data_IF_138882405575
#
_entry.id   IF_138882405575
#
_cell.length_a   1.000
_cell.length_b   1.000
_cell.length_c   1.000
_cell.angle_alpha   90.00
_cell.angle_beta   90.00
_cell.angle_gamma   90.00
#
_symmetry.space_group_name_H-M   'P 1'
#
loop_
_entity.id
_entity.type
_entity.pdbx_description
1 polymer ?
#
# COMPACT_ATOMS: atom_id res chain seq x y z
N UNK A 1 16.38 -17.25 -20.98
CA UNK A 1 17.86 -17.02 -19.39
C UNK A 1 16.41 -15.89 -18.53
N UNK A 2 15.45 -15.86 -18.89
CA UNK A 2 14.77 -14.66 -18.17
C UNK A 2 14.30 -15.79 -16.45
N UNK A 3 14.17 -17.12 -16.88
CA UNK A 3 13.81 -18.31 -15.92
C UNK A 3 14.46 -18.22 -14.81
N UNK A 4 15.95 -18.15 -14.13
CA UNK A 4 15.98 -17.97 -13.59
C UNK A 4 16.20 -17.22 -12.10
N UNK A 5 16.10 -15.87 -13.10
CA UNK A 5 16.10 -14.52 -12.34
C UNK A 5 14.58 -14.36 -11.58
N UNK A 6 13.30 -14.67 -12.70
CA UNK A 6 12.09 -14.58 -11.81
C UNK A 6 11.58 -15.69 -10.72
N UNK A 7 12.09 -16.71 -10.39
CA UNK A 7 12.09 -17.67 -9.73
C UNK A 7 12.42 -17.01 -7.92
N UNK A 8 13.75 -16.52 -8.21
CA UNK A 8 14.25 -15.71 -6.82
C UNK A 8 13.70 -14.48 -6.39
N UNK A 9 12.71 -14.08 -5.55
CA UNK A 9 12.56 -13.13 -5.50
C UNK A 9 12.93 -11.75 -5.59
N UNK A 10 14.06 -11.67 -4.42
CA UNK A 10 15.02 -10.36 -4.28
C UNK A 10 16.71 -10.71 -4.58
N UNK A 11 16.98 -11.08 -6.27
CA UNK A 11 17.73 -11.16 -6.93
C UNK A 11 17.82 -10.33 -8.08
N UNK A 12 18.78 -9.50 -8.61
CA UNK A 12 18.95 -8.52 -9.78
C UNK A 12 19.00 -9.37 -10.92
N UNK A 13 17.68 -8.79 -11.70
CA UNK A 13 17.79 -9.22 -13.09
C UNK A 13 19.63 -8.96 -14.13
N UNK A 14 19.88 -9.13 -15.01
CA UNK A 14 21.00 -8.87 -15.87
C UNK A 14 21.43 -7.57 -16.04
N UNK A 15 20.07 -6.79 -16.14
CA UNK A 15 19.94 -5.33 -16.53
C UNK A 15 19.63 -4.46 -15.25
N UNK A 16 19.57 -5.19 -14.09
CA UNK A 16 20.39 -3.99 -12.63
C UNK A 16 18.87 -4.46 -12.31
N UNK A 17 17.49 -4.97 -12.60
CA UNK A 17 16.02 -4.57 -12.32
C UNK A 17 15.61 -5.92 -11.29
N UNK A 18 14.66 -5.34 -10.88
CA UNK A 18 13.75 -6.50 -9.69
C UNK A 18 12.60 -7.15 -10.43
N UNK A 19 12.56 -8.33 -10.77
CA UNK A 19 11.41 -8.26 -12.17
C UNK A 19 10.33 -8.71 -10.88
N UNK A 20 10.53 -9.01 -9.96
CA UNK A 20 9.28 -9.47 -9.04
C UNK A 20 8.41 -8.15 -8.89
N UNK A 21 9.35 -6.65 -8.49
CA UNK A 21 9.06 -5.66 -8.43
C UNK A 21 8.17 -5.12 -9.14
N UNK A 22 8.62 -5.62 -10.35
CA UNK A 22 8.26 -4.59 -12.05
C UNK A 22 6.49 -5.37 -12.37
N UNK A 23 6.77 -7.03 -11.96
CA UNK A 23 5.07 -7.44 -12.13
C UNK A 23 4.08 -7.05 -11.25
N UNK A 24 5.24 -7.02 -9.71
CA UNK A 24 3.74 -6.10 -8.75
C UNK A 24 3.11 -4.68 -9.48
N UNK A 25 4.12 -4.34 -10.15
CA UNK A 25 3.96 -2.33 -10.38
C UNK A 25 3.15 -2.72 -11.62
N UNK A 26 2.87 -3.92 -12.50
CA UNK A 26 2.20 -4.15 -13.62
C UNK A 26 1.08 -4.70 -13.00
N UNK A 27 0.87 -5.59 -12.04
CA UNK A 27 -0.71 -5.84 -11.43
C UNK A 27 -1.26 -4.63 -10.99
N UNK A 28 -0.53 -3.96 -10.12
CA UNK A 28 -1.01 -2.59 -10.06
C UNK A 28 -1.48 -1.49 -10.45
N UNK A 29 -0.92 -1.06 -11.72
CA UNK A 29 -1.65 -0.55 -12.92
C UNK A 29 -3.00 -1.44 -13.19
N UNK A 30 -3.43 -2.43 -13.17
CA UNK A 30 -4.50 -3.18 -13.69
C UNK A 30 -5.69 -3.15 -12.58
N UNK A 31 -5.32 -2.48 -11.44
CA UNK A 31 -6.19 -2.19 -10.13
C UNK A 31 -7.04 -1.35 -10.59
N UNK A 32 -8.32 -1.11 -9.57
CA UNK A 32 -9.34 0.10 -9.98
C UNK A 32 -8.28 1.74 -9.47
N UNK A 33 -9.01 3.01 -10.25
CA UNK A 33 -8.15 4.20 -9.80
C UNK A 33 -8.14 4.21 -8.83
N UNK A 34 -7.09 5.11 -8.36
CA UNK A 34 -7.24 6.29 -6.49
C UNK A 34 -6.58 7.21 -7.03
N UNK A 35 -7.05 8.36 -6.41
CA UNK A 35 -6.54 9.92 -7.00
C UNK A 35 -6.79 11.21 -5.29
N UNK A 36 -5.13 11.48 -5.06
CA UNK A 36 -5.53 12.21 -3.68
C UNK A 36 -5.09 13.81 -4.58
N UNK A 37 -6.02 14.40 -4.04
CA UNK A 37 -5.63 15.81 -4.31
C UNK A 37 -5.07 17.38 -3.48
N UNK A 38 -4.57 17.61 -2.82
CA UNK A 38 -4.21 18.42 -2.23
C UNK A 38 -4.69 19.36 -2.67
N UNK A 39 -5.12 20.44 -1.36
CA UNK A 39 -6.03 22.07 -1.81
C UNK A 39 -5.30 22.27 -0.41
N UNK A 40 -5.50 23.95 -0.11
CA UNK A 40 -5.51 24.79 0.73
C UNK A 40 -5.45 24.80 2.19
N UNK A 41 -7.13 23.72 2.33
CA UNK A 41 -7.33 23.67 3.52
C UNK A 41 -7.28 22.31 3.49
N UNK A 42 -7.48 21.35 3.06
CA UNK A 42 -7.03 19.70 3.09
C UNK A 42 -6.66 19.11 2.27
N UNK A 43 -6.94 17.26 1.95
CA UNK A 43 -7.08 16.64 1.22
C UNK A 43 -7.74 16.03 0.83
N UNK A 44 -8.34 15.39 -0.86
CA UNK A 44 -9.31 14.89 -1.10
C UNK A 44 -9.06 13.31 -1.68
N UNK A 45 -9.48 12.42 -1.17
CA UNK A 45 -8.89 10.95 -1.92
C UNK A 45 -10.50 10.60 -2.72
N UNK A 46 -10.05 10.37 -3.59
CA UNK A 46 -11.23 9.39 -4.52
C UNK A 46 -10.58 8.13 -5.46
N UNK A 47 -11.37 7.26 -4.80
CA UNK A 47 -11.25 5.74 -5.76
C UNK A 47 -12.69 5.52 -6.09
N UNK A 48 -11.49 4.64 -7.30
CA UNK A 48 -12.83 4.00 -8.60
C UNK A 48 -13.27 2.85 -7.67
N UNK A 49 -14.73 2.78 -7.31
CA UNK A 49 -15.61 1.59 -6.64
C UNK A 49 -16.04 0.44 -8.03
N UNK A 50 -15.08 -1.02 -8.34
CA UNK A 50 -15.74 -1.97 -9.03
C UNK A 50 -16.71 -2.58 -8.55
N UNK A 51 -17.85 -2.24 -8.77
CA UNK A 51 -19.60 -2.72 -8.65
C UNK A 51 -19.20 -4.29 -9.33
N UNK A 52 -18.75 -5.18 -9.12
CA UNK A 52 -19.16 -6.69 -9.42
C UNK A 52 -20.56 -7.39 -9.76
N UNK A 53 -21.72 -6.72 -9.08
CA UNK A 53 -22.70 -7.50 -9.23
C UNK A 53 -23.43 -6.10 -8.44
N UNK A 54 -24.73 -6.24 -8.93
CA UNK A 54 -26.07 -5.29 -8.41
C UNK A 54 -26.31 -6.29 -7.10
N UNK A 55 -25.73 -7.52 -6.52
CA UNK A 55 -26.28 -7.70 -5.44
C UNK A 55 -25.30 -7.15 -4.03
N UNK A 56 -24.05 -6.75 -4.64
CA UNK A 56 -22.72 -5.87 -3.76
C UNK A 56 -23.64 -4.87 -2.97
N UNK A 57 -23.87 -5.03 -2.04
CA UNK A 57 -24.31 -4.30 -0.90
C UNK A 57 -23.35 -2.74 -0.88
N UNK A 58 -23.93 -1.69 -1.69
CA UNK A 58 -23.10 -0.63 -1.78
C UNK A 58 -22.76 0.44 -1.25
N UNK A 59 -23.73 0.49 -0.01
CA UNK A 59 -23.85 1.61 0.97
C UNK A 59 -22.64 1.02 2.42
N UNK A 60 -22.13 -0.32 2.53
CA UNK A 60 -21.44 -0.69 3.33
C UNK A 60 -19.84 -0.72 3.06
N UNK A 61 -19.30 -0.75 1.61
CA UNK A 61 -17.88 -1.27 1.42
C UNK A 61 -17.23 -0.26 1.42
N UNK A 62 -16.73 0.57 1.62
CA UNK A 62 -15.35 0.99 1.29
C UNK A 62 -14.01 0.09 1.27
N UNK A 63 -14.34 -0.01 -0.10
CA UNK A 63 -12.82 -1.14 -0.57
C UNK A 63 -11.82 -0.64 -0.48
N UNK A 64 -11.32 0.93 -0.60
CA UNK A 64 -10.43 1.58 -1.18
C UNK A 64 -9.89 2.91 -0.19
N UNK A 65 -10.75 2.66 0.57
CA UNK A 65 -10.52 4.39 1.51
C UNK A 65 -10.07 3.52 3.25
N UNK A 66 -9.43 3.98 3.77
CA UNK A 66 -9.16 2.92 4.75
C UNK A 66 -8.54 4.22 5.91
N UNK A 67 -9.36 4.30 6.99
CA UNK A 67 -8.98 5.11 8.13
C UNK A 67 -7.97 5.09 8.94
N UNK A 68 -6.26 5.31 9.31
CA UNK A 68 -5.26 4.89 9.58
C UNK A 68 -5.21 5.43 11.21
N UNK A 69 -5.27 6.49 11.20
CA UNK A 69 -5.60 7.41 12.38
C UNK A 69 -6.66 8.52 13.02
N UNK A 70 -7.18 9.30 13.44
CA UNK A 70 -8.12 10.41 13.67
C UNK A 70 -7.53 11.52 12.33
N UNK A 71 -6.13 11.53 12.36
CA UNK A 71 -5.48 12.39 11.19
C UNK A 71 -5.06 12.15 10.00
N UNK A 72 -4.87 10.70 9.80
CA UNK A 72 -4.74 10.10 8.65
C UNK A 72 -5.65 9.00 7.92
N UNK A 73 -5.71 9.11 7.09
CA UNK A 73 -6.11 8.00 5.92
C UNK A 73 -5.08 7.76 4.92
N UNK A 74 -5.51 6.70 4.00
CA UNK A 74 -5.09 6.09 3.22
C UNK A 74 -6.09 5.30 1.70
N UNK A 75 -5.85 5.63 0.40
CA UNK A 75 -6.08 4.99 -0.63
C UNK A 75 -5.33 4.32 -0.89
N UNK A 76 -6.27 2.97 -1.42
CA UNK A 76 -5.25 1.68 -1.92
C UNK A 76 -5.69 1.72 -3.54
N UNK A 77 -4.34 1.09 -3.75
CA UNK A 77 -4.41 0.20 -5.45
C UNK A 77 -3.84 -1.18 -5.28
N UNK A 78 -4.53 -2.19 -6.08
CA UNK A 78 -3.42 -3.12 -5.99
C UNK A 78 -4.25 -4.69 -5.34
N UNK A 79 -3.66 -5.66 -4.88
CA UNK A 79 -4.41 -6.73 -3.93
C UNK A 79 -4.69 -6.30 -2.75
N UNK A 80 -6.18 -6.52 -2.37
CA UNK A 80 -6.32 -6.37 -1.24
C UNK A 80 -6.07 -6.75 0.21
N UNK A 81 -5.37 -8.60 -0.25
CA UNK A 81 -5.29 -8.98 0.59
C UNK A 81 -3.80 -8.79 1.29
N UNK A 82 -2.89 -8.07 0.20
CA UNK A 82 -1.57 -7.61 0.72
C UNK A 82 -1.70 -6.17 1.33
N UNK A 83 -2.66 -5.19 0.82
CA UNK A 83 -3.10 -4.01 1.91
C UNK A 83 -3.79 -4.17 3.28
N UNK A 84 -4.38 -4.97 3.46
CA UNK A 84 -5.23 -5.13 4.98
C UNK A 84 -3.83 -5.49 5.93
N UNK A 85 -3.17 -6.14 5.63
CA UNK A 85 -1.39 -6.54 6.38
C UNK A 85 -1.34 -5.52 6.35
N UNK A 86 -0.71 -4.28 5.82
CA UNK A 86 0.03 -3.28 5.44
C UNK A 86 -0.66 -2.06 6.56
N UNK A 87 -1.91 -2.27 5.97
CA UNK A 87 -2.66 -1.10 6.94
C UNK A 87 -3.03 -1.57 8.45
N UNK A 88 -3.13 -2.67 8.60
CA UNK A 88 -3.30 -2.72 10.47
C UNK A 88 -1.97 -2.91 10.71
N UNK A 89 -0.73 -3.13 9.93
CA UNK A 89 0.88 -2.52 10.51
C UNK A 89 1.13 -0.96 10.54
N UNK A 90 0.07 -0.17 9.69
CA UNK A 90 0.20 1.10 9.97
C UNK A 90 -0.73 1.59 11.14
N UNK A 91 -1.81 0.99 11.76
CA UNK A 91 -2.42 1.31 13.07
C UNK A 91 -1.69 1.25 13.76
N UNK A 92 -1.00 -0.16 13.69
CA UNK A 92 -0.16 -0.64 15.36
C UNK A 92 0.56 0.44 15.30
N UNK A 93 1.61 0.97 14.70
CA UNK A 93 2.76 1.99 14.63
C UNK A 93 2.65 3.40 14.80
N UNK A 94 1.35 3.43 14.15
CA UNK A 94 0.78 5.06 14.71
C UNK A 94 0.24 4.98 16.17
N UNK A 95 -0.34 4.06 16.50
CA UNK A 95 -0.49 4.37 17.90
C UNK A 95 0.38 3.57 18.60
N UNK A 96 1.40 2.73 18.74
CA UNK A 96 2.79 2.99 19.20
C UNK A 96 3.32 4.15 19.08
N UNK A 97 3.63 5.09 18.51
CA UNK A 97 4.21 6.28 18.54
C UNK A 97 3.30 7.37 19.32
N UNK A 98 1.95 7.53 19.32
CA UNK A 98 0.98 8.34 19.69
C UNK A 98 1.56 7.46 21.41
N UNK A 99 1.48 6.02 21.85
CA UNK A 99 1.78 6.11 23.01
C UNK A 99 3.11 6.50 23.90
N UNK A 100 3.91 6.45 22.74
CA UNK A 100 5.57 6.77 23.38
C UNK A 100 5.77 8.46 23.78
N UNK A 101 4.85 8.95 22.68
CA UNK A 101 5.44 10.35 22.22
C UNK A 101 4.16 11.09 23.10
N UNK A 102 3.03 10.52 23.59
CA UNK A 102 1.95 11.11 23.52
C UNK A 102 1.25 12.66 22.22
N UNK A 103 1.64 12.08 21.16
CA UNK A 103 1.30 12.81 19.91
C UNK A 103 0.92 12.40 19.21
N UNK A 104 0.40 12.34 18.22
CA UNK A 104 -0.10 11.93 16.38
C UNK A 104 0.84 11.54 16.08
N UNK A 105 1.42 10.57 15.14
CA UNK A 105 2.81 10.31 14.51
C UNK A 105 2.21 10.91 13.11
N UNK A 106 3.64 11.68 12.47
CA UNK A 106 3.85 12.43 11.55
C UNK A 106 4.02 12.20 10.47
N UNK A 107 2.93 12.10 9.48
CA UNK A 107 2.21 10.95 8.20
C UNK A 107 3.72 10.59 7.70
N UNK A 108 4.93 11.63 7.60
CA UNK A 108 6.14 10.95 6.54
C UNK A 108 6.96 10.09 7.40
N UNK A 109 7.08 9.57 8.92
CA UNK A 109 7.28 8.89 9.80
C UNK A 109 6.61 7.79 9.08
N UNK A 110 5.37 7.60 9.35
CA UNK A 110 4.74 6.62 9.23
C UNK A 110 4.92 5.57 7.98
N UNK A 111 4.52 6.95 6.41
CA UNK A 111 4.96 6.29 5.55
C UNK A 111 6.46 5.53 5.55
N UNK A 112 7.26 6.01 6.13
CA UNK A 112 8.81 5.41 5.79
C UNK A 112 8.65 4.68 6.21
N UNK A 113 8.74 4.09 7.84
CA UNK A 113 8.14 2.71 8.11
C UNK A 113 7.87 1.71 7.51
N UNK A 114 6.58 2.01 6.48
CA UNK A 114 5.94 1.10 6.22
C UNK A 114 6.78 0.89 4.75
N UNK A 115 7.04 1.97 3.95
CA UNK A 115 8.08 1.50 3.18
C UNK A 115 9.38 0.73 3.75
N UNK A 116 9.95 1.06 4.94
CA UNK A 116 11.33 -0.14 5.57
C UNK A 116 10.59 -1.55 5.44
N UNK A 117 9.12 -1.50 5.58
CA UNK A 117 8.35 -3.15 5.57
C UNK A 117 8.55 -3.54 4.41
N UNK A 118 8.41 -2.87 3.17
CA UNK A 118 7.91 -3.29 1.79
C UNK A 118 9.13 -3.68 1.15
N UNK A 119 10.23 -2.95 1.79
CA UNK A 119 11.80 -2.80 1.31
C UNK A 119 12.70 -4.03 1.46
N UNK A 120 12.20 -4.26 2.88
CA UNK A 120 12.62 -5.64 3.41
C UNK A 120 12.25 -6.30 2.81
N UNK A 121 11.24 -6.92 2.09
CA UNK A 121 10.33 -7.91 0.76
C UNK A 121 11.56 -7.91 -0.06
N UNK A 122 12.09 -6.96 -0.52
CA UNK A 122 12.76 -6.79 -1.88
C UNK A 122 14.10 -7.30 -1.68
N UNK A 123 14.59 -7.19 -0.42
CA UNK A 123 16.03 -7.32 -0.82
C UNK A 123 16.34 -9.11 0.19
N UNK A 124 15.82 -9.42 0.74
CA UNK A 124 15.66 -9.73 1.78
C UNK A 124 14.78 -11.35 2.27
N UNK A 125 14.95 -12.42 2.52
CA UNK A 125 13.84 -13.25 3.27
C UNK A 125 13.06 -14.11 1.71
N UNK A 126 13.13 -13.87 0.75
CA UNK A 126 13.36 -14.85 -0.61
C UNK A 126 11.30 -14.29 -0.68
N UNK A 127 10.82 -14.02 -0.14
CA UNK A 127 9.33 -13.63 -0.10
C UNK A 127 9.00 -12.87 -1.59
N UNK A 128 7.87 -12.97 -1.85
CA UNK A 128 7.53 -12.35 -2.86
C UNK A 128 7.00 -10.62 -2.01
N UNK A 129 7.08 -9.49 -3.49
CA UNK A 129 6.87 -8.37 -2.76
C UNK A 129 5.10 -8.29 -1.90
N UNK A 130 5.17 -6.86 -1.89
CA UNK A 130 3.39 -6.76 -1.96
C UNK A 130 2.80 -5.98 -2.95
N UNK A 131 2.02 -6.46 -3.74
CA UNK A 131 1.43 -6.41 -4.61
C UNK A 131 0.15 -4.93 -4.41
N UNK A 132 0.75 -3.82 -4.02
CA UNK A 132 -0.17 -2.35 -3.30
C UNK A 132 0.37 -1.63 -3.13
N UNK A 133 0.16 -0.24 -3.78
CA UNK A 133 0.44 1.09 -3.51
C UNK A 133 -0.49 1.80 -2.72
N UNK A 134 -0.01 2.84 -2.10
CA UNK A 134 -1.06 3.78 -1.42
C UNK A 134 -0.92 5.51 -1.85
N UNK A 135 -2.04 6.27 -1.24
CA UNK A 135 -1.87 7.38 -1.21
C UNK A 135 -2.48 7.58 0.30
N UNK A 136 -1.25 8.50 0.73
CA UNK A 136 -1.90 9.22 2.16
C UNK A 136 -2.37 10.58 2.28
N UNK A 137 -2.97 10.37 2.99
CA UNK A 137 -3.29 12.12 2.98
C UNK A 137 -4.20 12.12 4.95
#
# INVERSE_FOLDING_TARGET
>A
MSRRYDSRTTIFSPEGRLYQVEYAMEAIGNAGTAIGVLAKDGVVLVGEKKVTSKLLQASKSTEKMYKIDDHLACAVAGIMSDANILINTARIQAQRYAYAYQEPMPVEQLVQSLCDTKQGYTQFGGLRPFGVSFLFA
#
